data_IF_067870414460
#
_entry.id   IF_067870414460
#
_cell.length_a   1.000
_cell.length_b   1.000
_cell.length_c   1.000
_cell.angle_alpha   90.00
_cell.angle_beta   90.00
_cell.angle_gamma   90.00
#
_symmetry.space_group_name_H-M   'P 1'
#
loop_
_entity.id
_entity.type
_entity.pdbx_description
1 polymer ?
#
# COMPACT_ATOMS: atom_id res chain seq x y z
N UNK A 1 3.56 -2.88 -31.20
CA UNK A 1 2.43 -2.90 -30.81
C UNK A 1 1.87 -1.95 -30.40
N UNK A 2 0.06 -1.54 -30.31
CA UNK A 2 -0.32 -0.40 -29.89
C UNK A 2 -1.12 -1.07 -28.32
N UNK A 3 -1.18 -0.10 -27.16
CA UNK A 3 -1.51 -0.64 -25.88
C UNK A 3 -2.90 0.25 -25.71
N UNK A 4 -3.50 0.15 -25.20
CA UNK A 4 -4.13 1.27 -24.38
C UNK A 4 -4.02 1.86 -22.99
N UNK A 5 -4.19 2.88 -22.57
CA UNK A 5 -3.25 3.85 -21.11
C UNK A 5 -4.20 4.38 -20.85
N UNK A 6 -4.30 4.72 -19.36
CA UNK A 6 -5.07 5.84 -18.65
C UNK A 6 -3.90 6.57 -17.93
N UNK A 7 -3.69 7.73 -19.18
CA UNK A 7 -2.84 9.07 -19.11
C UNK A 7 -3.15 10.05 -18.47
N UNK A 8 -2.13 10.72 -17.76
CA UNK A 8 -2.60 12.51 -17.15
C UNK A 8 -1.56 13.11 -18.58
N UNK A 9 -1.76 14.51 -18.88
CA UNK A 9 -1.45 15.70 -19.74
C UNK A 9 -1.17 16.63 -18.89
N UNK A 10 -1.57 16.83 -17.65
CA UNK A 10 -1.46 17.64 -16.47
C UNK A 10 -1.98 16.81 -15.26
N UNK A 11 -1.57 17.41 -14.06
CA UNK A 11 -1.69 17.06 -12.90
C UNK A 11 -3.13 17.84 -12.25
N UNK A 12 -3.61 17.00 -11.65
CA UNK A 12 -5.49 17.68 -10.96
C UNK A 12 -6.31 16.41 -10.43
N UNK A 13 -7.32 16.93 -10.46
CA UNK A 13 -8.48 15.41 -9.88
C UNK A 13 -8.60 14.55 -10.79
N UNK A 14 -9.83 13.69 -10.53
CA UNK A 14 -9.56 12.48 -11.51
C UNK A 14 -10.29 12.93 -13.09
N UNK A 15 -10.69 13.82 -13.10
CA UNK A 15 -10.99 14.50 -14.79
C UNK A 15 -10.09 14.54 -15.58
N UNK A 16 -8.66 14.65 -14.77
CA UNK A 16 -7.47 14.39 -15.87
C UNK A 16 -7.25 13.88 -16.54
N UNK A 17 -7.56 12.66 -16.10
CA UNK A 17 -7.15 11.15 -16.32
C UNK A 17 -7.85 10.43 -17.94
N UNK A 18 -7.53 10.60 -18.67
CA UNK A 18 -7.78 9.82 -20.25
C UNK A 18 -6.95 8.76 -20.58
N UNK A 19 -8.19 7.48 -21.75
CA UNK A 19 -7.60 6.98 -22.58
C UNK A 19 -6.98 7.01 -23.24
N UNK A 20 -5.43 6.92 -23.49
CA UNK A 20 -4.82 6.78 -24.82
C UNK A 20 -4.71 5.52 -25.78
N UNK A 21 -4.60 5.85 -26.82
CA UNK A 21 -3.69 4.54 -27.60
C UNK A 21 -2.24 5.16 -27.97
N UNK A 22 -1.41 4.36 -27.33
CA UNK A 22 0.05 4.38 -27.14
C UNK A 22 0.71 3.35 -28.23
N UNK A 23 1.71 3.69 -28.11
CA UNK A 23 2.78 2.73 -29.18
C UNK A 23 3.56 2.24 -27.92
N UNK A 24 3.82 0.69 -28.15
CA UNK A 24 4.78 -0.11 -27.02
C UNK A 24 5.39 -0.72 -27.79
N UNK A 25 6.62 -0.48 -27.20
CA UNK A 25 8.07 -1.34 -28.24
C UNK A 25 8.36 -2.68 -28.16
N UNK A 26 8.69 -3.51 -28.84
CA UNK A 26 9.14 -4.70 -28.25
C UNK A 26 10.14 -4.56 -26.83
N UNK A 27 10.18 -5.64 -26.17
CA UNK A 27 10.82 -5.49 -24.63
C UNK A 27 12.16 -6.24 -25.15
N UNK A 28 12.57 -4.86 -24.20
CA UNK A 28 14.15 -5.08 -24.32
C UNK A 28 15.10 -5.79 -23.74
N UNK A 29 16.39 -5.98 -23.88
CA UNK A 29 17.03 -6.72 -23.16
C UNK A 29 16.90 -6.88 -21.59
N UNK A 30 16.64 -8.51 -21.16
CA UNK A 30 16.32 -8.04 -19.95
C UNK A 30 14.97 -7.60 -19.09
N UNK A 31 13.63 -7.52 -19.91
CA UNK A 31 12.37 -7.06 -20.05
C UNK A 31 11.81 -7.97 -20.60
N UNK A 32 10.50 -8.08 -20.08
CA UNK A 32 9.10 -8.66 -20.26
C UNK A 32 8.34 -7.80 -20.84
N UNK A 33 7.27 -8.43 -21.11
CA UNK A 33 6.05 -7.97 -22.23
C UNK A 33 5.09 -8.44 -21.09
N UNK A 34 4.24 -8.07 -20.73
CA UNK A 34 3.13 -8.30 -19.76
C UNK A 34 1.74 -8.01 -20.02
N UNK A 35 0.58 -9.11 -20.23
CA UNK A 35 -1.08 -8.31 -20.42
C UNK A 35 -1.29 -8.53 -19.46
N UNK A 36 -1.74 -7.49 -18.73
CA UNK A 36 -2.23 -6.96 -17.51
C UNK A 36 -3.67 -7.91 -17.27
N UNK A 37 -4.16 -8.37 -16.28
CA UNK A 37 -5.38 -8.81 -16.10
C UNK A 37 -6.10 -8.44 -14.69
N UNK A 38 -5.34 -7.37 -13.47
CA UNK A 38 -5.60 -7.27 -12.66
C UNK A 38 -4.67 -5.69 -12.39
N UNK A 39 -5.24 -4.72 -12.09
CA UNK A 39 -4.47 -3.55 -11.83
C UNK A 39 -4.98 -3.01 -10.52
N UNK A 40 -4.55 -2.53 -9.73
CA UNK A 40 -4.28 -1.75 -8.20
C UNK A 40 -4.43 -0.46 -7.70
N UNK A 41 -5.55 -0.28 -7.13
CA UNK A 41 -6.18 1.06 -7.39
C UNK A 41 -5.59 1.57 -6.02
N UNK A 42 -4.38 2.61 -5.91
CA UNK A 42 -3.67 2.96 -4.45
C UNK A 42 -3.46 4.00 -4.00
N UNK A 43 -3.22 4.86 -2.83
CA UNK A 43 -3.21 6.30 -2.87
C UNK A 43 -2.16 6.81 -3.25
N UNK A 44 -0.91 5.90 -4.03
CA UNK A 44 0.27 6.14 -4.55
C UNK A 44 0.06 7.36 -5.97
N UNK A 45 -1.24 6.37 -6.46
CA UNK A 45 -1.78 6.71 -8.25
C UNK A 45 -2.41 7.77 -7.79
N UNK A 46 -3.29 8.49 -6.38
CA UNK A 46 -3.53 9.87 -6.49
C UNK A 46 -2.40 10.75 -6.49
N UNK A 47 -1.95 10.44 -5.59
CA UNK A 47 -0.12 11.36 -5.37
C UNK A 47 0.22 11.65 -6.42
N UNK A 48 0.78 10.95 -7.62
CA UNK A 48 1.16 11.16 -9.06
C UNK A 48 0.23 11.96 -9.65
N UNK A 49 -1.10 11.01 -9.93
CA UNK A 49 -2.04 12.44 -10.86
C UNK A 49 -2.14 13.77 -9.58
N UNK A 50 -1.82 13.88 -8.84
CA UNK A 50 -1.88 15.32 -8.20
C UNK A 50 -0.68 16.04 -8.19
N UNK A 51 0.45 15.44 -8.40
CA UNK A 51 1.62 15.69 -8.61
C UNK A 51 2.29 15.87 -7.28
N UNK A 52 2.00 15.23 -6.38
CA UNK A 52 2.21 15.61 -4.77
C UNK A 52 2.74 14.29 -4.67
N UNK A 53 4.37 13.73 -5.50
CA UNK A 53 4.98 12.52 -4.59
C UNK A 53 5.82 12.55 -3.67
N UNK A 54 6.10 13.66 -2.91
CA UNK A 54 6.64 13.86 -1.74
C UNK A 54 8.37 14.26 -1.74
N UNK A 55 9.06 14.60 -3.59
CA UNK A 55 10.10 14.52 -2.91
C UNK A 55 10.91 15.27 -4.22
N UNK A 56 11.81 15.83 -4.37
CA UNK A 56 12.06 16.56 -5.14
C UNK A 56 12.39 16.49 -6.48
N UNK A 57 12.35 14.79 -6.50
CA UNK A 57 12.31 13.95 -7.83
C UNK A 57 11.30 13.65 -8.79
N UNK A 58 10.06 13.91 -8.43
CA UNK A 58 8.58 13.21 -8.36
C UNK A 58 8.21 14.37 -9.54
N UNK A 59 8.62 15.44 -10.41
CA UNK A 59 8.33 15.75 -11.19
C UNK A 59 8.76 14.94 -12.74
N UNK A 60 7.63 14.25 -13.03
CA UNK A 60 7.81 13.51 -14.38
C UNK A 60 7.67 14.88 -15.70
N UNK A 61 8.27 14.64 -16.46
CA UNK A 61 7.41 14.95 -18.01
C UNK A 61 5.85 14.45 -18.43
N UNK A 62 5.30 15.17 -18.68
CA UNK A 62 3.96 14.52 -19.15
C UNK A 62 4.22 14.96 -20.17
N UNK A 63 3.15 13.67 -21.42
CA UNK A 63 1.91 13.16 -20.88
C UNK A 63 2.65 12.05 -20.02
N UNK A 64 2.34 11.36 -18.65
CA UNK A 64 2.66 10.18 -18.19
C UNK A 64 1.47 9.11 -17.88
N UNK A 65 1.88 7.74 -18.19
CA UNK A 65 0.90 6.92 -17.88
C UNK A 65 0.67 6.63 -16.28
N UNK A 66 -0.40 6.55 -16.16
CA UNK A 66 -0.83 6.18 -14.25
C UNK A 66 -0.60 4.84 -13.99
N UNK A 67 -0.19 4.67 -12.88
CA UNK A 67 -0.34 3.60 -11.89
C UNK A 67 0.88 3.09 -11.55
N UNK A 68 0.87 2.23 -10.15
CA UNK A 68 1.98 1.69 -9.99
C UNK A 68 2.02 0.16 -9.43
N UNK A 69 1.16 -0.85 -9.71
CA UNK A 69 1.08 -2.01 -9.58
C UNK A 69 0.31 -2.38 -10.58
N UNK A 70 0.74 -3.97 -11.50
CA UNK A 70 -0.54 -4.57 -11.82
C UNK A 70 0.11 -6.07 -11.89
N UNK A 71 -0.70 -7.14 -12.15
CA UNK A 71 -0.70 -8.69 -11.86
C UNK A 71 -1.12 -8.65 -13.61
N UNK A 72 -0.57 -9.75 -14.04
CA UNK A 72 -0.58 -10.16 -15.38
C UNK A 72 0.15 -11.44 -15.94
N UNK A 73 0.10 -11.70 -16.99
CA UNK A 73 0.67 -12.99 -17.89
C UNK A 73 1.51 -12.55 -18.98
N UNK A 74 2.82 -13.00 -18.88
CA UNK A 74 3.94 -12.86 -19.45
C UNK A 74 3.64 -13.04 -21.05
N UNK A 75 3.82 -11.77 -21.96
CA UNK A 75 3.24 -12.23 -23.72
C UNK A 75 4.41 -12.45 -24.48
N UNK A 76 5.68 -11.87 -24.10
CA UNK A 76 6.70 -11.56 -24.64
C UNK A 76 7.72 -11.23 -23.52
N UNK A 77 9.00 -12.30 -24.20
CA UNK A 77 10.67 -11.95 -23.46
C UNK A 77 11.33 -11.24 -23.97
N UNK A 78 12.03 -10.43 -23.79
CA UNK A 78 13.16 -10.04 -24.16
C UNK A 78 14.30 -11.03 -24.05
N UNK A 79 15.34 -10.19 -24.93
CA UNK A 79 16.87 -11.11 -25.17
C UNK A 79 17.05 -11.31 -23.43
N UNK A 80 17.59 -12.04 -23.04
CA UNK A 80 18.64 -12.81 -22.03
C UNK A 80 18.16 -12.81 -20.92
N UNK A 81 16.51 -12.98 -20.85
CA UNK A 81 15.76 -13.47 -20.09
C UNK A 81 15.46 -14.88 -20.20
N UNK A 82 15.94 -15.13 -18.95
CA UNK A 82 16.00 -16.84 -18.80
C UNK A 82 15.37 -17.14 -17.26
N UNK A 83 14.98 -16.14 -16.58
CA UNK A 83 14.17 -16.41 -15.53
C UNK A 83 12.81 -16.61 -15.25
N UNK A 84 12.25 -16.73 -16.50
CA UNK A 84 10.54 -16.41 -16.82
C UNK A 84 9.85 -16.68 -18.31
N UNK A 85 9.34 -17.28 -18.25
CA UNK A 85 8.78 -17.80 -19.23
C UNK A 85 7.45 -17.36 -19.73
N UNK A 86 6.98 -17.41 -21.43
CA UNK A 86 5.99 -17.02 -21.69
C UNK A 86 4.70 -17.55 -21.13
N UNK A 87 3.54 -17.09 -20.74
CA UNK A 87 2.26 -17.41 -19.81
C UNK A 87 2.31 -17.58 -18.66
N UNK A 88 3.56 -17.04 -18.23
CA UNK A 88 3.59 -17.44 -16.60
C UNK A 88 3.13 -15.80 -15.83
N UNK A 89 1.91 -16.28 -14.79
CA UNK A 89 1.76 -15.67 -13.62
C UNK A 89 2.71 -14.56 -13.58
N UNK A 90 1.89 -13.06 -13.31
CA UNK A 90 2.88 -12.53 -12.72
C UNK A 90 2.64 -11.15 -11.48
N UNK A 91 3.50 -10.86 -10.76
CA UNK A 91 2.89 -9.22 -10.57
C UNK A 91 4.17 -8.57 -10.15
N UNK A 92 4.08 -7.33 -10.33
CA UNK A 92 4.28 -5.96 -10.31
C UNK A 92 4.67 -4.96 -9.49
N UNK A 93 5.71 -4.32 -9.20
CA UNK A 93 5.69 -2.88 -8.72
C UNK A 93 6.14 -2.05 -9.46
N UNK A 94 6.13 -0.74 -10.18
CA UNK A 94 6.77 -0.38 -11.25
C UNK A 94 5.48 0.34 -11.71
N UNK A 95 6.23 1.79 -12.58
CA UNK A 95 5.21 2.43 -13.20
C UNK A 95 4.62 1.84 -14.40
N UNK A 96 3.75 3.14 -14.96
CA UNK A 96 2.77 2.80 -16.17
C UNK A 96 1.72 1.84 -16.11
N UNK A 97 1.21 1.18 -14.66
CA UNK A 97 0.70 0.05 -14.88
C UNK A 97 -0.63 0.00 -15.13
N UNK A 98 -1.62 1.29 -15.59
CA UNK A 98 -2.89 1.74 -15.87
C UNK A 98 -2.57 1.60 -17.11
N UNK A 99 -2.29 0.36 -17.60
CA UNK A 99 -2.38 -0.20 -19.42
C UNK A 99 -2.78 -1.65 -19.93
N UNK A 100 -3.28 -2.20 -20.86
CA UNK A 100 -3.22 -3.58 -21.26
C UNK A 100 -1.84 -4.35 -21.12
N UNK A 101 -1.54 -3.37 -21.73
CA UNK A 101 0.46 -4.14 -21.96
C UNK A 101 1.71 -3.05 -21.37
N UNK A 102 1.91 -3.49 -20.26
CA UNK A 102 3.19 -3.20 -19.96
C UNK A 102 4.54 -4.03 -20.03
N UNK A 103 5.02 -3.02 -20.54
CA UNK A 103 7.08 -3.85 -20.53
C UNK A 103 7.66 -3.58 -18.90
N UNK A 104 8.27 -4.94 -18.42
CA UNK A 104 8.88 -4.58 -17.22
C UNK A 104 10.12 -5.07 -17.08
N UNK A 105 11.22 -4.62 -16.57
CA UNK A 105 12.29 -5.66 -16.46
C UNK A 105 11.89 -6.54 -15.58
N UNK A 106 12.61 -8.09 -15.63
CA UNK A 106 12.08 -9.43 -15.48
C UNK A 106 13.02 -9.66 -13.94
N UNK A 107 13.59 -8.60 -13.16
CA UNK A 107 14.18 -9.05 -12.19
C UNK A 107 13.32 -8.77 -11.02
N UNK A 108 12.12 -7.91 -11.54
CA UNK A 108 11.13 -6.61 -10.69
C UNK A 108 10.21 -7.74 -10.32
N UNK A 109 10.24 -8.76 -10.88
CA UNK A 109 8.83 -9.47 -11.01
C UNK A 109 8.41 -10.43 -9.85
N UNK A 110 6.82 -10.04 -9.35
CA UNK A 110 7.00 -11.45 -8.23
C UNK A 110 6.24 -12.76 -8.86
N UNK A 111 6.60 -14.10 -9.11
CA UNK A 111 5.92 -15.50 -9.49
C UNK A 111 4.54 -15.01 -8.43
N UNK A 112 3.42 -15.53 -9.25
CA UNK A 112 2.37 -15.50 -8.57
C UNK A 112 2.01 -16.83 -8.15
N UNK A 113 1.29 -17.67 -6.92
CA UNK A 113 1.33 -18.98 -6.75
C UNK A 113 -0.31 -19.40 -7.27
N UNK A 114 -0.40 -20.53 -7.80
CA UNK A 114 -1.65 -20.86 -8.48
C UNK A 114 -2.75 -20.76 -7.47
N UNK A 115 -2.45 -20.99 -5.90
CA UNK A 115 -3.78 -20.44 -4.97
C UNK A 115 -4.26 -19.01 -5.08
N UNK A 116 -3.37 -18.42 -5.22
CA UNK A 116 -3.46 -16.19 -5.55
C UNK A 116 -4.40 -16.09 -6.67
N UNK A 117 -5.30 -15.58 -7.14
CA UNK A 117 -6.50 -15.21 -7.66
C UNK A 117 -5.48 -13.93 -8.19
N UNK A 118 -5.84 -13.45 -9.63
CA UNK A 118 -5.05 -12.16 -9.79
C UNK A 118 -6.08 -11.10 -9.43
N UNK A 119 -7.45 -11.59 -9.05
CA UNK A 119 -8.26 -10.33 -8.18
C UNK A 119 -7.28 -10.07 -6.96
N UNK A 120 -6.76 -11.02 -5.68
CA UNK A 120 -6.60 -11.08 -4.93
C UNK A 120 -4.99 -10.48 -5.25
N UNK A 121 -4.02 -10.70 -6.17
CA UNK A 121 -2.60 -10.38 -5.71
C UNK A 121 -3.23 -8.64 -6.56
N UNK A 122 -3.77 -8.55 -7.49
CA UNK A 122 -3.66 -7.07 -7.59
C UNK A 122 -4.37 -5.98 -6.98
N UNK A 123 -5.55 -6.70 -5.88
CA UNK A 123 -5.60 -6.07 -4.44
C UNK A 123 -4.83 -5.62 -3.65
N UNK A 124 -4.08 -6.74 -3.73
CA UNK A 124 -3.31 -7.19 -2.18
C UNK A 124 -1.54 -6.88 -2.40
N UNK A 125 -1.10 -7.06 -3.33
CA UNK A 125 0.17 -7.22 -3.67
C UNK A 125 1.07 -5.58 -3.27
N UNK A 126 0.65 -4.79 -3.52
CA UNK A 126 2.04 -3.60 -3.07
C UNK A 126 1.28 -3.18 -1.73
N UNK A 127 0.33 -3.46 -1.09
CA UNK A 127 -0.65 -3.02 0.71
C UNK A 127 0.30 -4.56 1.57
N UNK A 128 0.13 -5.32 0.68
CA UNK A 128 0.49 -6.76 1.32
C UNK A 128 1.96 -6.67 1.55
N UNK A 129 2.76 -6.37 0.57
CA UNK A 129 4.52 -6.22 0.79
C UNK A 129 4.96 -4.85 1.70
N UNK A 130 3.93 -4.00 1.48
CA UNK A 130 4.02 -2.81 2.70
C UNK A 130 4.15 -3.32 3.67
N UNK A 131 2.92 -4.07 4.61
CA UNK A 131 2.74 -4.50 5.63
C UNK A 131 3.85 -5.68 6.31
N UNK A 132 3.93 -6.33 5.36
CA UNK A 132 5.43 -6.82 5.26
C UNK A 132 6.40 -6.45 6.06
N UNK A 133 7.05 -5.54 5.17
CA UNK A 133 8.11 -4.78 6.18
C UNK A 133 7.98 -4.07 6.86
N UNK A 134 6.48 -3.33 7.14
CA UNK A 134 6.32 -2.51 8.27
C UNK A 134 6.11 -3.34 9.58
N UNK A 135 5.70 -4.64 9.43
CA UNK A 135 5.51 -5.61 10.67
C UNK A 135 6.44 -6.79 10.78
N UNK A 136 7.33 -6.30 9.66
CA UNK A 136 8.73 -8.05 10.20
C UNK A 136 10.16 -7.37 9.88
N UNK A 137 10.01 -6.23 9.25
CA UNK A 137 11.56 -6.01 8.71
C UNK A 137 11.82 -4.76 9.54
N UNK A 138 11.04 -3.76 9.45
CA UNK A 138 11.10 -2.39 10.17
C UNK A 138 11.02 -2.63 11.40
N UNK A 139 9.79 -2.98 12.02
CA UNK A 139 9.59 -3.30 13.65
C UNK A 139 8.84 -4.74 13.69
N UNK A 140 10.04 -5.31 13.99
CA UNK A 140 9.90 -6.64 14.13
C UNK A 140 8.30 -7.15 15.25
N UNK A 141 7.27 -7.21 14.71
CA UNK A 141 6.05 -7.13 15.27
C UNK A 141 5.97 -8.19 16.06
N UNK A 142 5.48 -8.63 17.21
CA UNK A 142 5.26 -10.18 17.76
C UNK A 142 4.89 -10.22 19.18
N UNK A 143 4.85 -11.04 20.33
CA UNK A 143 4.12 -11.18 21.48
C UNK A 143 4.64 -10.42 22.23
N UNK A 144 3.78 -9.57 22.66
CA UNK A 144 4.37 -8.62 23.51
C UNK A 144 4.33 -7.29 23.14
N UNK A 145 4.30 -7.31 21.79
CA UNK A 145 4.15 -5.92 21.02
C UNK A 145 2.54 -5.35 21.43
N UNK A 146 2.59 -3.99 21.61
CA UNK A 146 1.46 -3.35 21.63
C UNK A 146 1.66 -2.37 20.18
N UNK A 147 0.95 -2.43 19.30
CA UNK A 147 0.82 -1.79 17.79
C UNK A 147 -0.67 -0.68 17.93
N UNK A 148 -0.19 0.75 17.89
CA UNK A 148 -1.35 1.46 17.21
C UNK A 148 -1.48 1.43 15.75
N UNK A 149 -2.80 1.99 14.41
CA UNK A 149 -2.68 1.90 13.63
C UNK A 149 -3.61 3.05 13.33
N UNK A 150 -3.25 3.69 12.91
CA UNK A 150 -4.26 4.94 12.20
C UNK A 150 -5.53 4.23 10.60
N UNK A 151 -5.96 4.79 10.52
CA UNK A 151 -7.04 4.68 9.86
C UNK A 151 -7.29 3.05 9.65
N UNK A 152 -7.63 2.70 10.93
CA UNK A 152 -7.84 1.00 11.22
C UNK A 152 -8.76 -0.13 9.84
N UNK A 153 -9.91 0.50 10.00
CA UNK A 153 -10.70 0.31 8.56
C UNK A 153 -10.48 0.34 7.10
N UNK A 154 -9.34 1.25 7.17
CA UNK A 154 -9.17 1.47 6.00
C UNK A 154 -7.83 0.45 4.98
N UNK A 155 -7.72 -0.01 3.84
CA UNK A 155 -7.24 -1.29 2.88
C UNK A 155 -5.74 -1.46 3.40
N UNK A 156 -5.08 -0.59 4.32
CA UNK A 156 -3.83 -0.54 4.63
C UNK A 156 -3.92 -1.51 6.38
N UNK A 157 -5.31 -0.80 7.23
CA UNK A 157 -5.11 -0.87 8.45
C UNK A 157 -6.06 -2.52 8.57
N UNK A 158 -6.58 -2.71 7.74
CA UNK A 158 -7.25 -4.47 7.70
C UNK A 158 -6.16 -5.04 7.57
N UNK A 159 -4.74 -5.06 6.59
CA UNK A 159 -3.97 -5.76 6.80
C UNK A 159 -3.04 -6.17 7.66
N UNK A 160 -3.03 -4.87 8.20
CA UNK A 160 -1.62 -4.56 9.60
C UNK A 160 -2.76 -5.34 10.92
N UNK A 161 -3.57 -4.69 10.93
CA UNK A 161 -4.80 -5.43 11.70
C UNK A 161 -4.53 -7.22 12.05
N UNK A 162 -5.12 -7.71 10.71
CA UNK A 162 -5.02 -9.55 10.86
C UNK A 162 -3.37 -9.86 10.99
N UNK A 163 -2.50 -9.27 10.04
CA UNK A 163 -1.12 -9.80 10.45
C UNK A 163 -0.65 -9.92 11.44
N UNK A 164 -0.97 -8.45 12.02
CA UNK A 164 -0.53 -8.38 13.19
C UNK A 164 -0.65 -8.63 14.54
N UNK A 165 -2.13 -9.22 14.49
CA UNK A 165 -2.56 -10.01 15.56
C UNK A 165 -2.03 -11.70 14.78
N UNK A 166 -2.15 -12.45 14.03
CA UNK A 166 -1.41 -13.48 13.23
C UNK A 166 0.00 -13.56 14.10
N UNK A 167 0.88 -12.32 13.70
CA UNK A 167 2.34 -12.18 14.67
C UNK A 167 2.19 -12.60 15.82
N UNK A 168 0.89 -12.41 16.91
CA UNK A 168 0.82 -12.68 18.16
C UNK A 168 0.99 -10.96 18.96
N UNK A 169 0.77 -10.25 17.78
CA UNK A 169 0.90 -8.32 18.73
C UNK A 169 -0.71 -7.91 18.84
N UNK A 170 -0.39 -7.31 20.61
CA UNK A 170 -1.87 -6.45 20.54
C UNK A 170 -2.01 -5.44 19.69
N UNK A 171 -3.65 -5.49 18.81
CA UNK A 171 -3.21 -4.42 18.25
C UNK A 171 -4.88 -3.61 18.08
N UNK A 172 -4.24 -1.98 18.31
CA UNK A 172 -5.43 -1.05 19.14
C UNK A 172 -5.38 -0.63 17.74
N UNK A 173 -6.37 -0.08 17.48
CA UNK A 173 -7.54 0.84 15.67
C UNK A 173 -7.79 1.54 16.12
N UNK A 174 -7.36 3.24 15.77
CA UNK A 174 -8.05 4.11 15.30
C UNK A 174 -9.28 4.06 13.94
N UNK A 175 -10.40 4.70 14.29
CA UNK A 175 -11.40 4.81 13.43
C UNK A 175 -12.39 6.41 13.21
N UNK A 176 -13.19 6.47 12.54
CA UNK A 176 -13.88 7.68 12.39
C UNK A 176 -15.26 7.56 12.52
N UNK A 177 -15.75 6.26 12.28
CA UNK A 177 -17.36 5.93 13.02
C UNK A 177 -17.59 5.14 13.73
N UNK A 178 -18.64 4.34 13.91
CA UNK A 178 -18.86 3.17 14.77
C UNK A 178 -19.05 2.12 13.70
N UNK A 179 -19.27 2.78 12.57
CA UNK A 179 -19.99 1.20 11.60
C UNK A 179 -18.09 0.58 11.10
N UNK A 180 -17.04 1.63 10.80
CA UNK A 180 -15.83 1.78 10.91
C UNK A 180 -15.18 0.62 12.16
N UNK A 181 -15.51 0.90 13.68
CA UNK A 181 -15.07 0.40 14.43
C UNK A 181 -15.83 -1.09 14.63
N UNK A 182 -16.61 -1.49 13.36
CA UNK A 182 -17.67 -3.05 13.46
C UNK A 182 -16.06 -3.60 12.65
N UNK A 183 -16.27 -3.06 11.39
CA UNK A 183 -15.15 -3.35 10.17
C UNK A 183 -13.69 -4.02 10.85
N UNK A 184 -13.35 -2.67 11.88
CA UNK A 184 -11.63 -3.20 12.82
C UNK A 184 -11.56 -4.42 13.41
N UNK A 185 -13.05 -4.34 14.21
CA UNK A 185 -12.78 -5.79 15.20
C UNK A 185 -13.15 -6.75 14.70
N UNK A 186 -13.19 -7.11 13.06
CA UNK A 186 -13.58 -8.11 12.55
C UNK A 186 -12.50 -8.76 11.87
N UNK A 187 -11.35 -7.66 11.66
CA UNK A 187 -10.04 -7.71 11.34
C UNK A 187 -8.56 -7.53 12.62
N UNK A 188 -9.29 -7.98 13.20
CA UNK A 188 -7.48 -8.50 14.51
C UNK A 188 -7.39 -7.20 15.36
N UNK A 189 -8.11 -6.65 15.19
CA UNK A 189 -7.75 -5.21 16.80
C UNK A 189 -8.67 -5.97 17.64
N UNK A 190 -7.64 -5.90 18.69
CA UNK A 190 -7.94 -6.46 20.22
C UNK A 190 -9.15 -4.90 20.76
N UNK A 191 -8.12 -3.68 20.51
CA UNK A 191 -9.09 -2.54 20.64
C UNK A 191 -9.43 -1.46 19.99
N UNK A 192 -10.42 -0.98 20.16
CA UNK A 192 -11.06 0.34 19.17
C UNK A 192 -10.88 1.74 19.99
N UNK A 193 -10.57 2.33 19.19
CA UNK A 193 -10.58 4.37 19.36
C UNK A 193 -11.13 5.02 18.07
N UNK A 194 -12.48 5.20 18.54
CA UNK A 194 -13.49 6.14 17.64
C UNK A 194 -12.88 7.30 18.37
N UNK A 195 -12.13 8.07 17.55
CA UNK A 195 -11.61 9.32 17.71
C UNK A 195 -12.46 10.60 17.16
N UNK A 196 -13.56 10.28 16.42
CA UNK A 196 -14.71 11.32 16.52
C UNK A 196 -15.49 11.36 17.82
N UNK A 197 -15.49 10.54 18.71
CA UNK A 197 -16.08 10.72 20.09
C UNK A 197 -15.01 10.68 21.30
N UNK A 198 -13.79 10.28 20.90
CA UNK A 198 -13.44 10.16 21.86
C UNK A 198 -11.58 10.61 21.90
N UNK A 199 -10.67 11.01 22.68
CA UNK A 199 -9.41 11.40 22.67
C UNK A 199 -8.09 10.12 22.25
N UNK A 200 -7.96 9.95 20.81
CA UNK A 200 -7.59 8.74 20.99
C UNK A 200 -5.44 8.63 21.64
N UNK A 201 -5.26 9.82 21.77
CA UNK A 201 -3.99 9.60 23.36
C UNK A 201 -4.21 9.27 24.69
N UNK A 202 -5.13 9.82 24.93
CA UNK A 202 -5.66 9.22 25.98
C UNK A 202 -6.36 8.13 26.34
N UNK A 203 -6.99 7.30 25.27
CA UNK A 203 -7.56 6.34 25.22
C UNK A 203 -6.23 5.13 25.11
N UNK A 204 -5.25 5.41 24.29
CA UNK A 204 -4.06 4.75 23.72
C UNK A 204 -3.14 4.65 24.83
N UNK A 205 -3.32 5.46 26.33
CA UNK A 205 -2.80 5.35 27.21
C UNK A 205 -3.37 4.75 27.81
N UNK A 206 -4.60 4.43 28.09
CA UNK A 206 -5.65 3.68 28.93
C UNK A 206 -5.18 2.17 28.58
N UNK A 207 -5.57 2.04 27.08
CA UNK A 207 -5.11 0.76 26.99
C UNK A 207 -3.79 -0.12 26.95
N UNK A 208 -2.43 0.77 27.39
CA UNK A 208 -1.25 0.84 27.53
C UNK A 208 -0.69 0.74 29.21
N UNK A 209 -1.85 0.95 30.14
CA UNK A 209 -1.76 1.28 31.58
C UNK A 209 -0.72 2.60 31.68
N UNK A 210 -1.05 3.12 30.90
CA UNK A 210 -0.08 4.57 30.69
C UNK A 210 1.38 4.66 30.16
N UNK A 211 1.77 3.22 29.96
CA UNK A 211 3.17 2.82 28.95
C UNK A 211 3.27 3.27 27.30
N UNK A 212 2.17 3.97 26.42
CA UNK A 212 2.02 4.02 25.34
C UNK A 212 2.05 3.10 24.70
N UNK A 213 2.28 2.53 23.07
CA UNK A 213 2.44 1.60 22.30
C UNK A 213 3.60 1.54 21.91
N UNK A 214 3.85 1.21 21.40
CA UNK A 214 5.78 0.33 20.86
C UNK A 214 6.11 0.85 19.83
N UNK A 215 4.86 0.54 18.86
CA UNK A 215 4.96 1.59 17.54
C UNK A 215 3.59 1.48 17.09
N UNK A 216 3.69 2.82 16.34
CA UNK A 216 2.37 3.41 15.77
C UNK A 216 2.30 3.67 14.13
N UNK A 217 1.45 3.40 13.49
CA UNK A 217 1.82 2.92 12.05
C UNK A 217 0.74 4.11 11.55
N UNK A 218 1.25 5.38 11.12
CA UNK A 218 0.29 6.25 10.37
C UNK A 218 0.15 6.44 9.06
N UNK A 219 -0.75 5.95 8.29
CA UNK A 219 -1.23 6.36 7.20
C UNK A 219 -1.96 7.83 7.02
N UNK A 220 -2.43 8.34 7.75
CA UNK A 220 -2.94 10.06 8.38
C UNK A 220 -2.30 11.09 7.60
N UNK A 221 -1.31 11.19 8.40
CA UNK A 221 -0.25 12.22 8.51
C UNK A 221 -0.62 13.27 9.26
N UNK A 222 -0.86 14.75 8.29
CA UNK A 222 -1.32 16.24 9.12
C UNK A 222 -2.21 15.80 10.47
N UNK A 223 -3.42 14.77 10.05
CA UNK A 223 -4.14 15.34 11.55
C UNK A 223 -3.68 14.46 12.63
N UNK A 224 -2.84 13.46 11.91
CA UNK A 224 -2.83 12.02 13.36
C UNK A 224 -0.85 12.08 13.98
N UNK A 225 0.08 12.16 13.39
CA UNK A 225 1.09 11.98 13.60
C UNK A 225 1.59 12.76 14.70
N UNK A 226 1.58 14.21 14.48
CA UNK A 226 2.24 14.63 15.69
C UNK A 226 1.66 14.00 17.09
N UNK A 227 0.43 13.91 16.76
CA UNK A 227 -0.55 13.52 18.68
C UNK A 227 0.14 11.98 19.02
N UNK A 228 0.63 11.70 18.04
CA UNK A 228 0.90 10.37 18.23
C UNK A 228 2.18 9.65 19.12
N UNK A 229 3.15 11.08 18.51
CA UNK A 229 4.16 11.26 19.67
C UNK A 229 4.00 11.58 20.67
N UNK A 230 2.44 11.83 21.45
CA UNK A 230 2.24 11.54 22.99
C UNK A 230 1.79 10.51 23.16
N UNK A 231 1.56 9.33 22.48
CA UNK A 231 0.87 8.39 23.12
C UNK A 231 1.76 7.38 22.47
N UNK A 232 3.09 7.54 22.27
CA UNK A 232 3.80 6.31 21.98
C UNK A 232 5.02 6.34 23.37
N UNK A 233 5.40 4.67 23.54
CA UNK A 233 6.08 4.64 25.14
C UNK A 233 7.50 5.40 24.52
N UNK A 234 8.32 5.81 25.55
CA UNK A 234 9.89 5.86 25.63
C UNK A 234 10.48 4.52 24.74
N UNK A 235 11.35 5.09 24.06
CA UNK A 235 12.13 4.02 22.77
C UNK A 235 11.44 3.53 21.88
N UNK A 236 9.33 3.73 21.89
CA UNK A 236 9.00 3.52 20.57
C UNK A 236 9.25 4.69 19.02
N UNK A 237 8.29 3.83 18.47
CA UNK A 237 8.86 4.15 16.94
C UNK A 237 7.61 4.93 16.45
N UNK A 238 7.57 5.50 15.85
CA UNK A 238 6.12 6.32 14.86
C UNK A 238 6.93 6.22 13.37
N UNK A 239 5.68 5.28 12.63
CA UNK A 239 5.94 5.34 11.34
C UNK A 239 5.18 6.01 10.81
N UNK A 240 5.17 6.94 9.60
CA UNK A 240 4.85 7.67 9.14
C UNK A 240 4.46 7.13 7.51
N UNK A 241 4.10 5.90 6.92
CA UNK A 241 3.80 5.95 6.07
C UNK A 241 3.08 6.09 4.92
N UNK A 242 2.01 6.61 5.17
CA UNK A 242 1.40 7.50 3.88
C UNK A 242 0.91 8.94 4.28
N UNK A 243 0.03 10.01 4.00
CA UNK A 243 -0.46 11.27 4.41
C UNK A 243 -1.60 11.70 3.77
N UNK A 244 -2.68 10.99 3.43
CA UNK A 244 -3.81 10.57 3.67
C UNK A 244 -5.02 11.98 3.65
N UNK A 245 -4.61 12.42 4.95
CA UNK A 245 -5.03 13.24 5.48
C UNK A 245 -4.19 15.30 4.73
N UNK A 246 -3.07 14.88 4.03
CA UNK A 246 -1.91 15.85 3.71
C UNK A 246 -0.56 15.43 4.73
N UNK A 247 0.56 16.46 4.09
CA UNK A 247 1.73 16.40 4.31
C UNK A 247 1.48 16.85 5.80
N UNK A 248 2.71 15.94 6.87
CA UNK A 248 2.77 16.20 7.82
C UNK A 248 3.46 18.37 8.64
N UNK A 249 3.98 18.87 7.46
CA UNK A 249 4.61 20.11 7.48
C UNK A 249 6.15 20.35 8.46
N UNK A 250 6.24 21.21 9.00
CA UNK A 250 7.33 21.48 9.90
C UNK A 250 7.14 20.31 10.83
N UNK A 251 8.21 20.11 11.28
CA UNK A 251 8.84 19.03 12.67
C UNK A 251 9.33 18.96 13.66
N UNK A 252 9.53 19.59 14.65
CA UNK A 252 10.54 20.03 15.44
C UNK A 252 11.10 18.96 16.06
N UNK A 253 12.14 18.50 15.82
CA UNK A 253 12.89 17.16 16.55
C UNK A 253 13.31 17.38 17.50
N UNK A 254 12.57 18.19 18.60
CA UNK A 254 13.00 18.37 20.03
C UNK A 254 12.11 17.78 20.99
N UNK A 255 11.17 17.29 20.03
CA UNK A 255 9.67 16.66 20.78
C UNK A 255 9.98 15.17 20.99
N UNK A 256 11.17 14.93 20.21
CA UNK A 256 11.57 13.32 20.25
C UNK A 256 12.38 12.98 21.42
N UNK A 257 13.13 13.87 22.19
CA UNK A 257 14.02 14.23 22.53
C UNK A 257 13.64 13.31 24.41
N UNK A 258 12.76 13.82 25.08
CA UNK A 258 12.09 13.26 26.49
C UNK A 258 11.74 12.03 26.44
N UNK A 259 11.39 11.15 25.36
CA UNK A 259 10.84 9.48 25.09
C UNK A 259 11.90 9.00 24.31
N UNK A 260 12.99 9.77 23.31
CA UNK A 260 14.02 8.71 22.23
C UNK A 260 13.07 8.39 21.59
N UNK A 261 12.27 8.80 20.76
CA UNK A 261 11.26 8.35 19.89
C UNK A 261 11.93 8.01 18.61
N UNK A 262 11.84 7.11 18.00
CA UNK A 262 12.32 6.95 16.52
C UNK A 262 11.20 7.28 15.60
N UNK A 263 11.42 8.01 14.63
CA UNK A 263 10.61 8.57 14.00
C UNK A 263 10.99 7.94 12.20
N UNK A 264 10.11 7.28 11.67
CA UNK A 264 10.50 7.11 10.31
C UNK A 264 10.02 7.37 8.86
N UNK A 265 10.26 7.51 7.77
CA UNK A 265 9.21 7.40 6.59
C UNK A 265 9.62 6.30 5.47
N UNK A 266 9.33 5.84 5.63
CA UNK A 266 9.37 4.67 4.96
C UNK A 266 8.96 4.55 3.03
N UNK A 267 9.83 3.77 2.39
CA UNK A 267 8.60 3.92 1.38
C UNK A 267 9.64 2.02 0.88
N UNK A 268 8.12 1.65 0.08
CA UNK A 268 8.09 0.40 -0.52
C UNK A 268 9.77 0.03 -1.33
N UNK A 269 10.10 1.28 -1.83
CA UNK A 269 10.80 0.75 -2.75
C UNK A 269 11.95 0.58 -2.07
N UNK A 270 12.35 1.31 -1.07
CA UNK A 270 13.85 0.51 -0.54
C UNK A 270 14.00 -0.73 -0.20
N UNK A 271 12.51 -1.41 0.40
CA UNK A 271 12.73 -2.41 1.07
C UNK A 271 12.51 -3.69 -0.22
N UNK A 272 12.17 -3.11 -1.32
CA UNK A 272 11.96 -4.49 -2.32
C UNK A 272 12.88 -4.40 -3.37
N UNK A 273 14.64 -3.39 -2.93
CA UNK A 273 15.41 -3.04 -4.15
C UNK A 273 15.94 -3.97 -4.10
N UNK A 274 16.40 -5.10 -2.98
CA UNK A 274 17.19 -5.90 -3.32
C UNK A 274 16.59 -7.37 -3.63
N UNK A 275 16.94 -8.12 -4.56
CA UNK A 275 16.08 -8.96 -4.85
C UNK A 275 15.47 -10.18 -4.53
N UNK A 276 16.80 -10.57 -3.31
CA UNK A 276 16.37 -11.48 -2.33
C UNK A 276 15.34 -11.28 -1.21
N UNK A 277 15.29 -10.30 -0.85
CA UNK A 277 14.41 -9.19 0.00
C UNK A 277 13.04 -9.07 -0.47
N UNK A 278 13.23 -8.96 -1.88
CA UNK A 278 11.96 -8.97 -2.62
C UNK A 278 11.47 -9.99 -2.39
N UNK A 279 12.18 -11.49 -2.85
CA UNK A 279 11.66 -12.39 -2.84
C UNK A 279 11.06 -13.13 -1.92
N UNK A 280 11.92 -12.61 -0.84
CA UNK A 280 11.66 -13.42 0.22
C UNK A 280 10.28 -12.98 0.74
N UNK A 281 10.05 -11.47 1.07
CA UNK A 281 8.53 -10.66 1.28
C UNK A 281 7.58 -11.10 0.66
N UNK A 282 7.96 -11.37 -0.88
CA UNK A 282 6.63 -11.73 -1.67
C UNK A 282 6.25 -13.29 -1.09
N UNK A 283 7.21 -14.43 -0.90
CA UNK A 283 7.27 -15.71 -0.64
C UNK A 283 6.39 -15.10 0.76
N UNK A 284 6.20 -14.52 1.68
CA UNK A 284 5.81 -14.24 3.08
C UNK A 284 4.76 -14.16 2.85
N UNK A 285 4.26 -12.83 2.16
CA UNK A 285 2.78 -12.35 1.81
C UNK A 285 2.00 -13.61 1.05
N UNK A 286 2.60 -13.93 0.49
CA UNK A 286 1.60 -15.22 -0.81
C UNK A 286 1.39 -16.63 0.36
N UNK A 287 2.19 -16.57 1.10
CA UNK A 287 1.92 -17.36 2.86
C UNK A 287 0.91 -17.28 3.35
N UNK A 288 0.71 -15.85 2.98
CA UNK A 288 -0.90 -15.76 4.19
C UNK A 288 -1.45 -15.07 3.35
N UNK A 289 -1.57 -14.74 2.36
CA UNK A 289 -2.96 -14.91 0.94
C UNK A 289 -3.50 -16.44 1.19
N UNK A 290 -2.78 -17.60 0.25
CA UNK A 290 -2.87 -18.19 0.45
C UNK A 290 -3.65 -19.46 0.77
N UNK A 291 -3.22 -19.37 2.32
CA UNK A 291 -3.22 -19.82 3.38
C UNK A 291 -4.44 -19.68 3.89
N UNK A 292 -5.63 -18.24 3.90
CA UNK A 292 -6.46 -17.69 4.11
C UNK A 292 -6.40 -17.31 5.58
N UNK A 293 -5.36 -17.08 6.22
CA UNK A 293 -4.55 -16.41 7.38
C UNK A 293 -5.32 -15.19 7.18
N UNK A 294 -5.30 -14.29 5.95
CA UNK A 294 -5.87 -12.60 6.24
C UNK A 294 -7.07 -12.98 5.52
N UNK A 295 -8.23 -12.56 5.47
CA UNK A 295 -9.12 -12.16 4.89
C UNK A 295 -8.59 -11.25 3.63
N UNK A 296 -9.27 -11.31 2.52
CA UNK A 296 -9.03 -10.72 1.46
C UNK A 296 -10.30 -10.28 0.19
N UNK A 297 -11.30 -9.31 1.30
CA UNK A 297 -12.30 -8.94 0.83
C UNK A 297 -11.87 -8.12 -0.26
N UNK A 298 -12.78 -8.00 -1.73
CA UNK A 298 -12.31 -7.66 -2.98
C UNK A 298 -13.22 -6.09 -2.56
N UNK A 299 -13.32 -4.89 -2.79
CA UNK A 299 -14.22 -3.77 -3.19
C UNK A 299 -14.93 -3.92 -4.44
N UNK A 300 -14.77 -2.64 -5.12
CA UNK A 300 -15.15 -2.39 -6.53
C UNK A 300 -14.33 -2.79 -7.17
N UNK A 301 -14.63 -3.16 -8.64
CA UNK A 301 -13.91 -3.61 -10.29
C UNK A 301 -14.32 -2.99 -10.97
N UNK A 302 -13.47 -2.09 -11.85
CA UNK A 302 -13.26 -1.17 -13.12
C UNK A 302 -13.24 -1.37 -13.87
N UNK A 303 -13.88 -1.71 -15.24
CA UNK A 303 -12.73 -1.39 -16.65
C UNK A 303 -11.83 -0.60 -16.36
N UNK A 304 -10.90 -0.10 -17.11
CA UNK A 304 -9.71 0.33 -17.30
C UNK A 304 -10.09 2.11 -17.49
N UNK A 305 -10.84 1.64 -18.78
CA UNK A 305 -11.39 2.93 -19.08
C UNK A 305 -12.54 3.91 -17.87
N UNK A 306 -12.74 3.37 -16.97
CA UNK A 306 -13.66 4.02 -15.77
C UNK A 306 -12.64 4.29 -14.41
N UNK A 307 -10.94 4.73 -14.68
CA UNK A 307 -10.12 5.04 -13.62
C UNK A 307 -10.13 5.83 -12.80
N UNK A 308 -10.51 7.17 -13.39
CA UNK A 308 -11.26 8.79 -12.94
C UNK A 308 -12.31 7.55 -11.88
N UNK A 309 -13.27 6.85 -11.97
CA UNK A 309 -13.95 6.70 -10.99
C UNK A 309 -13.83 6.08 -10.11
N UNK A 310 -12.58 4.87 -10.19
CA UNK A 310 -11.75 4.43 -9.37
C UNK A 310 -11.50 5.38 -8.23
N UNK A 311 -10.67 6.40 -9.02
CA UNK A 311 -9.96 7.41 -8.20
C UNK A 311 -10.86 8.00 -7.18
N UNK A 312 -12.42 8.45 -7.80
CA UNK A 312 -12.98 9.14 -6.83
C UNK A 312 -13.57 8.45 -5.71
N UNK A 313 -14.10 7.14 -5.88
CA UNK A 313 -14.46 5.95 -5.01
C UNK A 313 -13.38 5.97 -4.10
N UNK A 314 -12.12 5.75 -4.44
CA UNK A 314 -11.04 5.63 -3.19
C UNK A 314 -10.89 6.88 -2.30
N UNK A 315 -11.08 8.10 -2.81
CA UNK A 315 -10.95 9.41 -2.34
C UNK A 315 -12.22 9.50 -1.56
N UNK A 316 -13.56 9.44 -2.06
CA UNK A 316 -14.45 9.23 -0.76
C UNK A 316 -14.01 8.31 0.58
N UNK A 317 -12.85 7.61 0.72
CA UNK A 317 -13.12 6.73 1.72
C UNK A 317 -14.00 6.33 2.59
N UNK A 318 -14.83 5.82 1.55
CA UNK A 318 -16.27 4.80 1.91
C UNK A 318 -15.96 3.54 1.71
N UNK A 319 -14.66 3.47 1.18
CA UNK A 319 -14.65 1.72 0.83
C UNK A 319 -13.24 1.26 1.58
N UNK A 320 -13.72 0.00 2.02
CA UNK A 320 -12.37 -0.59 3.08
C UNK A 320 -12.19 -1.82 2.41
N UNK A 321 -12.87 -2.04 1.41
CA UNK A 321 -11.72 -3.22 0.49
C UNK A 321 -11.00 -2.81 -0.81
N UNK A 322 -10.04 -3.23 -0.85
CA UNK A 322 -8.88 -2.73 -2.39
C UNK A 322 -10.48 -2.79 -3.45
N UNK A 323 -9.84 -1.53 -4.67
CA UNK A 323 -10.50 -1.19 -5.62
C UNK A 323 -9.09 -1.66 -7.00
N UNK A 324 -9.77 -2.36 -7.82
CA UNK A 324 -9.36 -3.00 -9.08
C UNK A 324 -9.42 -2.11 -10.18
N UNK A 325 -8.71 -2.38 -11.37
CA UNK A 325 -9.14 -2.03 -12.67
C UNK A 325 -8.89 -3.23 -13.39
N UNK A 326 -9.77 -3.54 -14.06
CA UNK A 326 -9.47 -4.89 -15.36
C UNK A 326 -9.58 -3.83 -16.59
N UNK A 327 -8.31 -4.57 -17.04
CA UNK A 327 -7.62 -3.46 -18.84
C UNK A 327 -9.14 -4.67 -19.52
#
# INVERSE_FOLDING_TARGET
>A
MKTQAVRIHRHGGPEVMQLDEIDLPEPAAGHVRIRNTCIGVNYADIYEREGDHGGPHSAKDLPITMGHMAVGVIDAVGKDVTSHTIGARVGYIGPNSYATYTNMPAARLFSLPDAVTDDVAGGYLLRGLTAEYLLRRLYRVGPGTTALVHAAAGGMGLILGEWGRLLGARMIGTVSSEAKAEVARAHGYDAIINYSSEDFIARTLQETDGKGADVIYDGVGKMAFLKSLDCVRPRGMVVSYGTASGNVGEFDLQRLHSKSIIVTRPTLRSWIADPDEAAAASKALFDVLSGGKIQTPLGARFPLAQAAEAHRQLESRSVTAPIVLIP
#
